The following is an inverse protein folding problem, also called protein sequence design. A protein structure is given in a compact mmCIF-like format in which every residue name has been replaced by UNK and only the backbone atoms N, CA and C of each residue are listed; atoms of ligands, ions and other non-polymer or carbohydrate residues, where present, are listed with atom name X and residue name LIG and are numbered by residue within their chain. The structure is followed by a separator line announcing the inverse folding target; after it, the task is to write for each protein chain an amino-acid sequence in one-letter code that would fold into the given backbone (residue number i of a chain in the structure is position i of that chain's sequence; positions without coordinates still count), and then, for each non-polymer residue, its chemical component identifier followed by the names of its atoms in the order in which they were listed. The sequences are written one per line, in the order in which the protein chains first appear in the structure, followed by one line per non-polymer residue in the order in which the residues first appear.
data_IF_872026867190
#
_entry.id   IF_872026867190
#
_cell.length_a   1.000
_cell.length_b   1.000
_cell.length_c   1.000
_cell.angle_alpha   90.00
_cell.angle_beta   90.00
_cell.angle_gamma   90.00
#
_symmetry.space_group_name_H-M   'P 1'
#
loop_
_entity.id
_entity.type
_entity.pdbx_description
1 polymer ?
#
# COMPACT_ATOMS: atom_id res chain seq x y z
N UNK A 1 -13.88 -7.51 3.65
CA UNK A 1 -14.28 -8.45 5.52
C UNK A 1 -14.36 -7.45 6.79
N UNK A 2 -15.92 -7.36 6.76
CA UNK A 2 -16.44 -6.52 8.29
C UNK A 2 -16.42 -5.06 7.74
N UNK A 3 -17.35 -4.77 7.94
CA UNK A 3 -17.61 -3.44 8.11
C UNK A 3 -18.28 -2.95 9.65
N UNK A 4 -17.83 -3.57 10.40
CA UNK A 4 -18.27 -3.54 11.90
C UNK A 4 -16.79 -3.11 12.60
N UNK A 5 -15.91 -3.25 12.32
CA UNK A 5 -14.37 -2.80 13.05
C UNK A 5 -14.72 -1.49 13.58
N UNK A 6 -14.61 -1.53 15.22
CA UNK A 6 -13.66 0.04 15.81
C UNK A 6 -13.03 0.42 15.29
N UNK A 7 -12.99 1.22 14.16
CA UNK A 7 -12.64 2.56 13.05
C UNK A 7 -13.50 3.62 12.96
N UNK A 8 -13.24 4.62 12.63
CA UNK A 8 -14.08 5.41 11.64
C UNK A 8 -15.20 5.23 10.43
N UNK A 9 -15.14 4.46 10.33
CA UNK A 9 -15.75 4.03 9.44
C UNK A 9 -16.17 2.87 8.80
N UNK A 10 -16.23 1.63 10.15
CA UNK A 10 -16.07 0.30 10.30
C UNK A 10 -15.18 -0.71 9.21
N UNK A 11 -14.61 -0.25 9.06
CA UNK A 11 -14.13 -1.19 7.75
C UNK A 11 -12.12 -1.13 8.19
N UNK A 12 -11.20 -2.31 8.35
CA UNK A 12 -10.08 -2.49 8.47
C UNK A 12 -9.32 -0.84 7.88
N UNK A 13 -8.08 -0.39 8.75
CA UNK A 13 -7.26 0.26 8.34
C UNK A 13 -6.11 -0.73 8.45
N UNK A 14 -5.19 0.17 7.04
CA UNK A 14 -4.31 -0.61 6.34
C UNK A 14 -3.03 0.21 6.09
N UNK A 15 -2.11 -0.24 5.69
CA UNK A 15 -0.89 0.90 5.70
C UNK A 15 -0.55 0.61 4.15
N UNK A 16 -0.48 1.55 3.41
CA UNK A 16 -0.01 1.40 2.08
C UNK A 16 0.90 2.56 1.49
N UNK A 17 1.95 1.69 0.86
CA UNK A 17 3.09 2.49 0.53
C UNK A 17 3.30 2.62 -0.81
N UNK A 18 3.83 3.89 -1.73
CA UNK A 18 4.23 3.96 -2.82
C UNK A 18 5.21 2.97 -3.01
N UNK A 19 5.29 2.26 -4.53
CA UNK A 19 6.29 1.57 -4.61
C UNK A 19 7.12 2.53 -5.23
N UNK A 20 7.65 3.23 -5.33
CA UNK A 20 8.54 4.07 -5.29
C UNK A 20 9.47 4.57 -4.25
N UNK A 21 8.53 4.72 -2.92
CA UNK A 21 8.92 5.21 -1.49
C UNK A 21 9.77 3.14 -1.07
N UNK A 22 9.14 2.54 -1.75
CA UNK A 22 9.79 1.22 -1.45
C UNK A 22 10.95 1.35 -1.83
N UNK A 23 11.02 1.33 -3.31
CA UNK A 23 12.16 1.09 -4.40
C UNK A 23 13.51 1.66 -3.29
N UNK A 24 12.86 3.10 -2.80
CA UNK A 24 14.28 4.10 -2.28
C UNK A 24 14.53 3.72 -1.02
N UNK A 25 13.76 2.87 -0.45
CA UNK A 25 13.81 2.47 1.03
C UNK A 25 15.04 1.13 0.78
N UNK A 26 14.97 0.01 -0.33
CA UNK A 26 15.86 -1.02 -1.06
C UNK A 26 17.08 -0.25 -1.20
N UNK A 27 17.49 0.79 -2.16
CA UNK A 27 18.42 1.45 -2.26
C UNK A 27 19.43 1.75 -1.00
N UNK A 28 18.27 2.55 -0.30
CA UNK A 28 19.18 3.31 1.31
C UNK A 28 19.36 2.04 1.79
N UNK A 29 18.63 1.23 2.03
CA UNK A 29 19.23 -0.57 3.02
C UNK A 29 19.92 -0.96 2.45
N UNK A 30 20.67 -0.64 0.97
CA UNK A 30 22.10 -1.34 0.14
C UNK A 30 23.06 -0.52 0.47
N UNK A 31 22.90 0.85 0.71
CA UNK A 31 24.09 1.75 0.76
C UNK A 31 24.32 1.74 2.37
N UNK A 32 23.68 1.80 3.57
CA UNK A 32 23.87 2.23 4.50
C UNK A 32 23.78 1.01 5.63
N UNK A 33 23.23 -0.23 4.97
CA UNK A 33 23.58 -1.11 5.76
C UNK A 33 24.66 -1.69 6.27
N UNK A 34 25.09 -1.92 7.49
CA UNK A 34 26.47 -2.11 7.81
C UNK A 34 26.84 -3.41 6.87
N UNK A 35 28.23 -4.07 6.74
CA UNK A 35 28.46 -5.11 6.29
C UNK A 35 28.81 -6.13 6.76
N UNK A 36 27.91 -7.10 7.06
CA UNK A 36 28.14 -8.46 7.78
C UNK A 36 27.23 -9.00 9.32
N UNK A 37 26.48 -7.34 8.80
CA UNK A 37 25.40 -7.14 9.68
C UNK A 37 23.47 -7.69 9.39
N UNK A 38 23.39 -8.68 9.94
CA UNK A 38 21.52 -8.56 9.86
C UNK A 38 20.16 -7.47 10.48
N UNK A 39 20.09 -6.75 9.63
CA UNK A 39 19.04 -5.73 9.96
C UNK A 39 17.80 -5.46 9.46
N UNK A 40 16.66 -5.40 10.36
CA UNK A 40 15.31 -5.88 10.01
C UNK A 40 14.64 -4.03 10.34
N UNK A 41 14.45 -3.49 9.29
CA UNK A 41 13.15 -2.13 8.88
C UNK A 41 11.93 -2.21 8.93
N UNK A 42 11.15 -2.04 9.59
CA UNK A 42 9.79 -1.82 9.30
C UNK A 42 9.39 -0.82 8.15
N UNK A 43 8.87 -0.50 7.06
CA UNK A 43 8.57 0.33 6.21
C UNK A 43 6.88 0.99 6.08
N UNK A 44 6.07 2.31 6.57
CA UNK A 44 5.18 2.08 6.31
C UNK A 44 5.06 3.95 5.88
N UNK A 45 3.65 4.20 5.77
CA UNK A 45 2.92 5.94 5.67
C UNK A 45 3.46 6.67 7.08
N UNK A 46 2.97 5.94 8.08
CA UNK A 46 3.23 6.47 9.17
C UNK A 46 1.09 6.61 9.37
N UNK A 47 0.38 6.53 8.51
CA UNK A 47 -1.00 6.94 8.51
C UNK A 47 -1.50 5.57 7.80
N UNK A 48 -2.36 5.51 7.76
CA UNK A 48 -3.33 4.43 7.60
C UNK A 48 -4.13 4.95 6.95
N UNK A 49 -4.73 4.15 6.03
CA UNK A 49 -6.12 3.95 4.98
C UNK A 49 -7.23 2.93 5.20
N UNK A 50 -8.43 3.17 5.63
CA UNK A 50 -9.61 2.48 5.97
C UNK A 50 -9.54 1.82 4.43
N UNK A 51 -10.39 0.42 4.01
CA UNK A 51 -10.55 -0.14 3.02
C UNK A 51 -11.56 0.43 2.05
N UNK A 52 -12.63 1.38 2.88
CA UNK A 52 -13.63 2.18 2.41
C UNK A 52 -12.57 3.40 1.52
N UNK A 53 -11.95 4.19 2.43
CA UNK A 53 -11.02 4.83 1.76
C UNK A 53 -10.31 4.72 0.56
N UNK A 54 -9.60 3.45 0.23
CA UNK A 54 -9.17 2.73 -0.29
C UNK A 54 -10.42 2.95 -1.85
N UNK A 55 -11.22 2.17 -1.62
CA UNK A 55 -12.39 1.65 -2.63
C UNK A 55 -12.83 3.11 -2.88
N UNK A 56 -13.16 4.31 -2.43
CA UNK A 56 -13.12 5.36 -2.73
C UNK A 56 -12.36 6.35 -3.41
N UNK A 57 -11.03 6.11 -3.14
CA UNK A 57 -10.02 6.73 -3.99
C UNK A 57 -9.52 6.13 -5.58
N UNK A 58 -10.33 4.68 -5.20
CA UNK A 58 -9.98 4.05 -6.98
C UNK A 58 -11.17 4.32 -7.71
N UNK A 59 -12.66 4.91 -6.99
CA UNK A 59 -13.60 4.70 -7.65
C UNK A 59 -13.22 6.36 -8.88
N UNK A 60 -12.81 7.17 -8.01
CA UNK A 60 -12.40 8.78 -7.57
C UNK A 60 -11.63 8.81 -9.04
N UNK A 61 -10.37 8.08 -8.85
CA UNK A 61 -9.10 7.93 -10.06
C UNK A 61 -9.31 7.67 -11.17
N UNK A 62 -9.87 6.39 -11.19
CA UNK A 62 -10.82 5.25 -12.28
C UNK A 62 -11.50 5.73 -12.99
N UNK A 63 -12.77 6.76 -12.15
CA UNK A 63 -13.98 6.55 -12.79
C UNK A 63 -15.12 5.92 -13.05
N UNK A 64 -14.38 4.13 -12.53
CA UNK A 64 -14.99 3.40 -12.69
C UNK A 64 -15.98 2.72 -11.59
N UNK A 65 -16.88 1.82 -11.55
CA UNK A 65 -18.17 1.91 -10.78
C UNK A 65 -17.62 1.30 -9.28
N UNK A 66 -16.19 0.32 -9.31
CA UNK A 66 -15.23 -0.42 -8.08
C UNK A 66 -16.36 -1.11 -7.71
N UNK A 67 -17.50 -1.95 -7.76
CA UNK A 67 -18.19 -2.75 -6.93
C UNK A 67 -17.61 -3.49 -5.99
N UNK A 68 -18.70 -3.13 -4.41
CA UNK A 68 -17.95 -3.97 -3.37
C UNK A 68 -18.41 -4.22 -2.70
N UNK A 69 -18.32 -5.73 -2.49
CA UNK A 69 -19.43 -6.57 -1.70
C UNK A 69 -18.78 -6.27 0.13
N UNK A 70 -19.76 -6.65 1.13
CA UNK A 70 -19.42 -6.80 2.18
C UNK A 70 -19.55 -7.92 2.96
N UNK A 71 -18.41 -8.92 2.88
CA UNK A 71 -18.32 -10.14 3.91
C UNK A 71 -18.04 -10.11 5.29
N UNK A 72 -18.31 -11.13 5.88
CA UNK A 72 -17.56 -11.60 7.51
C UNK A 72 -16.18 -11.07 7.12
N UNK A 73 -15.52 -10.96 8.72
CA UNK A 73 -14.70 -10.57 8.82
C UNK A 73 -14.01 -11.94 9.06
N UNK A 74 -12.37 -11.79 8.62
CA UNK A 74 -11.26 -13.23 8.45
C UNK A 74 -11.35 -13.02 9.94
N UNK A 75 -10.68 -14.58 10.17
CA UNK A 75 -10.15 -14.66 11.63
C UNK A 75 -8.73 -14.13 11.62
N UNK A 76 -8.31 -13.96 13.24
CA UNK A 76 -7.13 -13.11 12.77
C UNK A 76 -6.87 -11.65 12.11
N UNK A 77 -7.92 -11.18 11.48
CA UNK A 77 -7.53 -9.93 10.98
C UNK A 77 -7.68 -8.97 11.97
N UNK A 78 -6.78 -7.85 12.43
CA UNK A 78 -6.50 -7.01 13.27
C UNK A 78 -7.70 -5.85 12.90
N UNK A 79 -8.52 -5.00 13.49
CA UNK A 79 -8.88 -3.29 13.33
C UNK A 79 -8.08 -2.42 12.31
N UNK A 80 -7.30 -2.62 13.20
CA UNK A 80 -6.06 -1.35 12.22
C UNK A 80 -4.82 -1.90 12.39
N UNK A 81 -3.68 -2.05 11.67
CA UNK A 81 -2.70 -2.68 11.41
C UNK A 81 -1.56 -1.45 10.38
N UNK A 82 -1.18 -0.52 11.21
CA UNK A 82 0.04 0.15 10.56
C UNK A 82 1.28 0.37 10.86
N UNK A 83 2.50 0.03 10.11
CA UNK A 83 4.07 0.10 10.79
C UNK A 83 4.45 1.38 11.11
N UNK A 84 5.41 1.07 11.91
CA UNK A 84 6.14 2.06 12.76
C UNK A 84 7.67 1.97 12.05
N UNK A 85 7.92 3.18 11.15
CA UNK A 85 9.31 3.28 10.59
C UNK A 85 10.11 4.52 11.01
N UNK A 86 9.96 4.52 12.01
CA UNK A 86 10.75 5.28 12.46
C UNK A 86 12.62 5.19 12.93
N UNK A 87 12.64 3.69 12.63
CA UNK A 87 13.88 3.44 12.76
C UNK A 87 14.55 3.21 10.93
N UNK A 88 13.97 3.01 10.15
CA UNK A 88 14.00 3.08 8.79
C UNK A 88 14.43 5.04 9.06
N UNK A 89 13.49 5.44 9.44
CA UNK A 89 13.80 7.03 8.76
C UNK A 89 15.47 7.83 9.99
N UNK A 90 15.16 7.36 10.99
CA UNK A 90 16.94 7.27 11.75
C UNK A 90 17.91 6.81 11.63
N UNK A 91 18.06 5.37 10.28
CA UNK A 91 19.00 4.72 10.95
C UNK A 91 19.36 5.06 8.95
N UNK A 92 18.36 4.59 8.15
CA UNK A 92 18.71 5.21 6.50
C UNK A 92 18.21 5.81 6.29
N UNK A 93 17.80 7.35 7.02
CA UNK A 93 17.54 8.75 6.61
C UNK A 93 16.36 8.20 5.41
N UNK A 94 15.21 7.35 5.74
CA UNK A 94 14.03 6.74 4.36
C UNK A 94 13.00 8.24 4.96
N UNK A 95 12.55 8.46 3.89
CA UNK A 95 11.98 9.52 3.72
C UNK A 95 10.78 9.17 2.53
N UNK A 96 9.36 8.91 3.24
CA UNK A 96 8.56 8.45 2.00
C UNK A 96 7.96 9.66 1.55
N UNK A 97 8.07 10.24 0.21
CA UNK A 97 7.43 11.28 -0.77
C UNK A 97 5.69 11.12 -1.06
N UNK A 98 5.59 9.94 -1.00
CA UNK A 98 4.06 9.61 -2.15
C UNK A 98 3.11 8.61 -0.76
N UNK A 99 2.88 9.61 -0.33
CA UNK A 99 1.45 8.97 0.98
C UNK A 99 0.69 9.47 0.98
N UNK A 100 0.08 10.26 -0.26
CA UNK A 100 -1.31 10.65 -0.99
C UNK A 100 -2.11 9.08 -1.36
N UNK A 101 -3.00 8.84 -0.83
CA UNK A 101 -3.86 7.73 -1.87
C UNK A 101 -4.27 7.71 -2.84
N UNK A 102 -4.89 8.91 -3.45
CA UNK A 102 -4.94 9.04 -4.76
C UNK A 102 -4.09 9.06 -5.83
N UNK A 103 -2.59 9.58 -5.00
CA UNK A 103 -1.87 9.36 -5.93
C UNK A 103 -1.26 8.09 -6.28
N UNK A 104 -0.98 7.40 -5.46
CA UNK A 104 -0.65 5.78 -5.27
C UNK A 104 -1.85 4.92 -5.74
N UNK A 105 -3.27 5.23 -6.05
CA UNK A 105 -4.23 5.04 -6.43
C UNK A 105 -3.73 5.46 -8.35
N UNK A 106 -3.26 6.17 -8.77
CA UNK A 106 -3.09 6.91 -10.32
C UNK A 106 -2.10 6.38 -10.46
N UNK A 107 -0.98 6.41 -9.89
CA UNK A 107 -0.23 5.94 -10.35
C UNK A 107 -0.09 4.48 -10.67
N UNK A 108 -0.50 3.37 -9.92
CA UNK A 108 -0.82 2.34 -10.40
C UNK A 108 -2.15 2.00 -11.38
N UNK A 109 -3.03 2.76 -11.36
CA UNK A 109 -3.86 2.93 -12.19
C UNK A 109 -3.40 3.22 -13.88
N UNK A 110 -2.39 4.19 -13.91
CA UNK A 110 -1.47 4.35 -15.13
C UNK A 110 -0.81 3.38 -15.76
N UNK A 111 0.10 2.75 -14.71
CA UNK A 111 0.92 1.68 -14.94
C UNK A 111 -0.19 0.31 -15.44
N UNK A 112 -0.94 0.25 -14.52
CA UNK A 112 -1.10 -0.61 -15.41
C UNK A 112 -2.26 -0.80 -16.51
N UNK A 113 -2.89 0.72 -17.16
CA UNK A 113 -3.53 1.81 -18.15
C UNK A 113 -2.07 1.12 -19.43
N UNK A 114 -0.96 1.52 -19.14
CA UNK A 114 0.19 1.38 -19.99
C UNK A 114 1.02 0.17 -20.09
N UNK A 115 0.71 -0.54 -19.59
CA UNK A 115 1.30 -1.95 -19.45
C UNK A 115 0.18 -2.92 -21.04
N UNK A 116 -1.20 -2.21 -21.22
CA UNK A 116 -1.83 -2.46 -22.40
C UNK A 116 -2.43 -3.76 -22.47
N UNK A 117 -2.71 -4.20 -23.85
CA UNK A 117 -2.84 -5.50 -24.20
C UNK A 117 -1.69 -6.51 -23.96
N UNK A 118 -1.08 -6.37 -23.69
CA UNK A 118 0.50 -6.94 -23.71
C UNK A 118 0.47 -7.78 -22.10
N UNK A 119 -0.28 -7.52 -21.44
CA UNK A 119 0.08 -8.70 -20.04
C UNK A 119 -1.26 -9.16 -19.74
N UNK A 120 -2.30 -8.87 -20.58
CA UNK A 120 -3.44 -9.70 -20.40
C UNK A 120 -3.55 -10.62 -21.27
N UNK A 121 -2.41 -10.39 -22.86
CA UNK A 121 -2.44 -11.63 -24.03
C UNK A 121 -1.75 -12.71 -23.18
N UNK A 122 -0.57 -12.48 -22.20
CA UNK A 122 0.22 -13.37 -21.79
C UNK A 122 -0.88 -14.51 -21.24
N UNK A 123 -1.78 -14.14 -20.12
CA UNK A 123 -2.41 -15.22 -19.19
C UNK A 123 -3.35 -15.82 -20.16
N UNK A 124 -4.00 -15.62 -21.29
CA UNK A 124 -4.72 -16.31 -22.12
C UNK A 124 -4.13 -17.40 -22.47
N UNK A 125 -3.26 -17.79 -22.87
CA UNK A 125 -2.04 -18.97 -23.32
C UNK A 125 -1.22 -19.66 -22.61
N UNK A 126 -2.38 -19.68 -21.06
CA UNK A 126 -1.49 -21.36 -20.06
C UNK A 126 -2.64 -22.01 -19.58
#
# INVERSE_FOLDING_TARGET
FGDDWPTADGTCVRDYIHVLDLANAHILALEKSPAGKHSIFNLGSGEGFSVKEVVEACRKVTGRPIPAEIAQRRMGDPATLIASSDKAKQELGWNPQHTDIEEIVSDAWNFTQGLGDRAFAAHKNR
#
